data_IF_989871586749
#
_entry.id   IF_989871586749
#
_cell.length_a   1.000
_cell.length_b   1.000
_cell.length_c   1.000
_cell.angle_alpha   90.00
_cell.angle_beta   90.00
_cell.angle_gamma   90.00
#
_symmetry.space_group_name_H-M   'P 1'
#
loop_
_entity.id
_entity.type
_entity.pdbx_description
1 polymer ?
#
# COMPACT_ATOMS: atom_id res chain seq x y z
N UNK A 1 21.03 -1.98 -19.36
CA UNK A 1 20.76 -3.01 -18.68
C UNK A 1 22.73 -3.68 -18.07
N UNK A 2 23.26 -3.49 -17.48
CA UNK A 2 24.39 -4.19 -16.78
C UNK A 2 24.08 -5.86 -16.27
N UNK A 3 24.69 -6.43 -17.06
CA UNK A 3 24.47 -7.84 -16.81
C UNK A 3 24.95 -8.37 -15.26
N UNK A 4 23.98 -8.59 -14.78
CA UNK A 4 23.94 -8.97 -13.18
C UNK A 4 25.08 -9.75 -12.98
N UNK A 5 25.86 -10.13 -12.12
CA UNK A 5 27.15 -11.13 -12.22
C UNK A 5 25.86 -12.34 -12.10
N UNK A 6 26.21 -13.69 -12.19
CA UNK A 6 25.12 -14.98 -12.33
C UNK A 6 25.14 -15.56 -11.47
N UNK A 7 26.19 -15.15 -10.14
CA UNK A 7 26.57 -15.76 -8.76
C UNK A 7 25.43 -15.01 -8.13
N UNK A 8 25.37 -13.66 -8.59
CA UNK A 8 24.42 -12.59 -7.45
C UNK A 8 23.02 -13.32 -7.62
N UNK A 9 22.88 -13.07 -8.83
CA UNK A 9 21.15 -14.18 -9.31
C UNK A 9 21.20 -15.00 -8.96
N UNK A 10 21.88 -16.04 -8.36
CA UNK A 10 21.74 -17.76 -7.57
C UNK A 10 21.20 -17.54 -6.49
N UNK A 11 22.15 -16.39 -5.31
CA UNK A 11 22.10 -16.00 -4.35
C UNK A 11 20.54 -15.31 -3.94
N UNK A 12 20.43 -14.68 -4.51
CA UNK A 12 18.95 -13.99 -4.64
C UNK A 12 18.14 -15.18 -4.84
N UNK A 13 18.01 -15.89 -5.47
CA UNK A 13 16.90 -17.00 -5.73
C UNK A 13 17.12 -17.66 -4.68
N UNK A 14 18.25 -18.66 -4.20
CA UNK A 14 18.61 -19.15 -2.62
C UNK A 14 17.73 -18.33 -1.86
N UNK A 15 17.86 -16.88 -1.51
CA UNK A 15 17.08 -16.57 -0.53
C UNK A 15 15.78 -16.23 -0.86
N UNK A 16 15.11 -15.90 -1.82
CA UNK A 16 13.77 -16.12 -2.39
C UNK A 16 13.26 -17.92 -2.06
N UNK A 17 14.02 -18.21 -1.88
CA UNK A 17 13.63 -20.10 -1.36
C UNK A 17 13.24 -19.68 -0.43
N UNK A 18 14.35 -19.58 0.56
CA UNK A 18 14.53 -19.76 2.05
C UNK A 18 13.34 -18.58 2.52
N UNK A 19 12.51 -17.04 2.43
CA UNK A 19 11.85 -16.36 2.73
C UNK A 19 10.53 -17.05 2.17
N UNK A 20 10.10 -17.69 1.22
CA UNK A 20 9.16 -18.31 0.93
C UNK A 20 8.56 -19.72 2.08
N UNK A 21 9.87 -20.40 2.09
CA UNK A 21 9.64 -21.39 2.76
C UNK A 21 9.03 -21.14 4.46
N UNK A 22 9.91 -20.21 4.99
CA UNK A 22 9.78 -19.44 6.19
C UNK A 22 8.01 -19.08 6.17
N UNK A 23 7.88 -18.25 5.44
CA UNK A 23 6.62 -18.22 5.08
C UNK A 23 5.00 -19.59 4.49
N UNK A 24 5.28 -20.05 4.37
CA UNK A 24 4.96 -21.29 3.89
C UNK A 24 4.94 -22.03 5.13
N UNK A 25 5.90 -22.18 6.32
CA UNK A 25 5.62 -23.19 7.44
C UNK A 25 5.24 -22.11 8.20
N UNK A 26 5.30 -20.76 8.27
CA UNK A 26 4.13 -19.98 8.93
C UNK A 26 2.55 -19.74 8.90
N UNK A 27 2.16 -19.78 7.71
CA UNK A 27 1.03 -20.11 7.26
C UNK A 27 0.71 -21.26 7.74
N UNK A 28 1.34 -22.06 7.08
CA UNK A 28 1.08 -24.01 7.60
C UNK A 28 0.69 -23.64 9.52
N UNK A 29 1.55 -23.24 10.19
CA UNK A 29 1.40 -23.12 11.39
C UNK A 29 0.15 -22.88 11.97
N UNK A 30 -0.13 -21.14 11.63
CA UNK A 30 -1.40 -20.09 12.04
C UNK A 30 -2.72 -20.63 11.52
N UNK A 31 -2.35 -21.37 10.44
CA UNK A 31 -4.03 -21.54 9.32
C UNK A 31 -4.23 -22.28 9.97
N UNK A 32 -3.22 -23.52 9.37
CA UNK A 32 -3.61 -25.23 9.17
C UNK A 32 -3.45 -25.98 10.20
N UNK A 33 -2.49 -25.44 11.32
CA UNK A 33 -2.03 -26.43 12.29
C UNK A 33 -1.42 -27.54 12.16
N UNK A 34 -0.01 -27.10 11.04
CA UNK A 34 0.77 -27.87 10.79
C UNK A 34 0.29 -29.44 9.88
N UNK A 35 -0.91 -28.93 9.27
CA UNK A 35 -1.84 -30.15 8.67
C UNK A 35 -1.06 -30.15 7.06
N UNK A 36 0.05 -29.94 6.30
CA UNK A 36 0.37 -29.52 5.24
C UNK A 36 2.17 -30.33 5.56
N UNK A 37 2.15 -30.87 4.83
CA UNK A 37 3.56 -31.76 4.45
C UNK A 37 4.28 -30.60 3.55
N UNK A 38 5.62 -30.46 4.15
CA UNK A 38 6.52 -29.74 3.44
C UNK A 38 6.59 -29.95 1.86
N UNK A 39 6.26 -28.76 0.33
CA UNK A 39 6.25 -28.73 -0.58
C UNK A 39 7.86 -29.52 -0.72
N UNK A 40 8.08 -29.23 -2.41
CA UNK A 40 9.20 -28.64 -3.01
C UNK A 40 8.87 -27.08 -3.79
N UNK A 41 9.64 -26.04 -3.14
CA UNK A 41 9.75 -25.36 -3.73
C UNK A 41 10.35 -24.26 -5.07
N UNK A 42 9.78 -24.00 -6.08
CA UNK A 42 10.86 -23.94 -6.88
C UNK A 42 10.37 -22.68 -7.29
N UNK A 43 11.31 -21.96 -8.27
CA UNK A 43 10.93 -20.39 -9.16
C UNK A 43 11.16 -21.32 -10.45
N UNK A 44 9.98 -20.68 -11.49
CA UNK A 44 9.96 -20.82 -12.68
C UNK A 44 9.92 -19.70 -13.43
N UNK A 45 9.88 -19.80 -15.05
CA UNK A 45 10.19 -18.92 -16.02
C UNK A 45 8.79 -18.50 -16.39
N UNK A 46 7.57 -19.06 -15.59
CA UNK A 46 6.10 -19.18 -16.84
C UNK A 46 5.60 -17.56 -16.52
N UNK A 47 5.86 -16.79 -17.68
CA UNK A 47 5.44 -15.48 -17.43
C UNK A 47 3.73 -15.28 -17.50
N UNK A 48 2.88 -16.13 -17.65
CA UNK A 48 1.40 -16.00 -17.55
C UNK A 48 1.08 -16.95 -16.51
N UNK A 49 2.26 -17.45 -15.42
CA UNK A 49 1.48 -18.19 -14.08
C UNK A 49 2.32 -17.55 -13.18
N UNK A 50 1.46 -17.23 -12.18
CA UNK A 50 1.99 -16.45 -11.07
C UNK A 50 2.68 -17.75 -10.28
N UNK A 51 1.88 -18.60 -9.93
CA UNK A 51 2.25 -19.71 -9.23
C UNK A 51 1.50 -21.14 -9.44
N UNK A 52 1.48 -22.33 -9.30
CA UNK A 52 1.13 -23.52 -9.35
C UNK A 52 1.53 -24.69 -8.77
N UNK A 53 0.20 -25.60 -8.08
CA UNK A 53 0.67 -26.40 -7.11
C UNK A 53 0.83 -27.88 -8.19
N UNK A 54 2.00 -28.26 -8.05
CA UNK A 54 2.20 -29.54 -8.86
C UNK A 54 1.74 -31.07 -7.61
N UNK A 55 0.65 -31.58 -7.68
CA UNK A 55 0.03 -32.62 -6.73
C UNK A 55 0.78 -34.08 -7.21
N UNK A 56 1.34 -34.51 -7.88
CA UNK A 56 2.50 -35.25 -8.30
C UNK A 56 3.76 -35.40 -7.85
N UNK A 57 4.50 -34.31 -8.24
CA UNK A 57 5.72 -33.79 -7.86
C UNK A 57 6.12 -33.17 -6.09
N UNK A 58 4.46 -33.32 -5.83
CA UNK A 58 4.26 -32.80 -4.48
C UNK A 58 5.10 -30.48 -4.36
N UNK A 59 5.02 -30.16 -5.54
CA UNK A 59 5.84 -28.87 -5.87
C UNK A 59 4.87 -27.46 -5.95
N UNK A 60 5.45 -26.34 -5.26
CA UNK A 60 4.66 -25.36 -5.59
C UNK A 60 5.80 -24.92 -6.19
N UNK A 61 5.80 -24.01 -7.48
CA UNK A 61 6.20 -23.38 -8.27
C UNK A 61 5.79 -21.57 -8.10
N UNK A 62 6.82 -20.47 -8.13
CA UNK A 62 6.22 -19.34 -8.20
C UNK A 62 7.02 -18.93 -8.98
N UNK A 63 6.95 -18.02 -9.58
CA UNK A 63 7.24 -17.15 -11.11
C UNK A 63 8.02 -16.00 -10.28
N UNK A 64 9.52 -16.10 -11.20
CA UNK A 64 10.60 -15.10 -10.79
C UNK A 64 10.52 -13.61 -11.73
N UNK A 65 9.49 -13.50 -12.18
CA UNK A 65 8.77 -12.31 -12.68
C UNK A 65 7.70 -11.88 -11.81
N UNK A 66 7.51 -12.64 -11.38
CA UNK A 66 6.10 -12.23 -9.94
C UNK A 66 7.02 -11.86 -8.73
N UNK A 67 8.10 -12.25 -8.44
CA UNK A 67 9.01 -12.14 -7.36
C UNK A 67 9.47 -10.45 -7.48
N UNK A 68 10.24 -10.29 -8.91
CA UNK A 68 11.08 -9.45 -9.04
C UNK A 68 9.95 -8.18 -9.41
N UNK A 69 8.77 -8.33 -9.87
CA UNK A 69 7.72 -6.73 -10.56
C UNK A 69 6.47 -7.14 -9.53
N UNK A 70 6.43 -7.84 -8.29
CA UNK A 70 4.82 -7.30 -7.64
C UNK A 70 5.33 -6.86 -6.49
N UNK A 71 4.69 -6.78 -5.24
CA UNK A 71 4.77 -6.33 -3.83
C UNK A 71 4.72 -7.91 -3.44
N UNK A 72 5.67 -8.19 -2.05
CA UNK A 72 5.78 -8.85 -1.83
C UNK A 72 4.48 -9.96 -0.63
N UNK A 73 3.44 -8.76 -0.76
CA UNK A 73 2.30 -9.13 -0.19
C UNK A 73 1.46 -9.92 -1.13
N UNK A 74 1.66 -9.51 -2.67
CA UNK A 74 0.82 -10.36 -3.70
C UNK A 74 1.73 -12.20 -3.89
N UNK A 75 3.04 -11.58 -4.11
CA UNK A 75 3.74 -12.94 -3.85
C UNK A 75 3.41 -14.29 -2.71
N UNK A 76 2.99 -13.75 -1.69
CA UNK A 76 2.39 -14.32 -0.71
C UNK A 76 0.66 -14.90 -0.69
N UNK A 77 -0.03 -14.32 -1.07
CA UNK A 77 -1.24 -14.39 -1.69
C UNK A 77 -1.49 -15.68 -3.08
N UNK A 78 -0.58 -15.11 -4.09
CA UNK A 78 0.16 -16.81 -4.77
C UNK A 78 0.39 -18.04 -4.03
N UNK A 79 1.01 -17.84 -3.11
CA UNK A 79 1.53 -18.61 -2.39
C UNK A 79 0.68 -19.39 -1.10
N UNK A 80 0.06 -18.81 -0.84
CA UNK A 80 -1.34 -18.95 -0.15
C UNK A 80 -2.61 -19.72 -0.30
N UNK A 81 -2.24 -19.16 -2.11
CA UNK A 81 -3.44 -20.16 -2.85
C UNK A 81 -3.21 -21.02 -3.61
N UNK A 82 -1.19 -21.39 -3.61
CA UNK A 82 -1.20 -23.05 -4.01
C UNK A 82 -1.18 -23.78 -2.57
N UNK A 83 -0.82 -23.02 -1.80
CA UNK A 83 -1.03 -23.71 -0.23
C UNK A 83 -2.82 -24.55 -0.21
N UNK A 84 -3.90 -23.35 -0.41
CA UNK A 84 -4.89 -24.38 -0.92
C UNK A 84 -5.10 -25.14 -1.37
N UNK A 85 -4.39 -25.48 -2.90
CA UNK A 85 -4.62 -26.58 -3.25
C UNK A 85 -4.07 -27.35 -3.12
N UNK A 86 -3.13 -27.13 -2.36
CA UNK A 86 -1.98 -28.86 -1.89
C UNK A 86 -3.08 -28.95 -0.67
N UNK A 87 -3.84 -27.85 0.31
CA UNK A 87 -4.27 -28.87 1.40
C UNK A 87 -5.59 -29.41 0.68
N UNK A 88 -6.44 -29.02 -0.15
CA UNK A 88 -7.69 -29.70 -0.84
C UNK A 88 -6.87 -30.94 -1.41
N UNK A 89 -5.76 -31.15 -2.35
CA UNK A 89 -5.08 -32.35 -2.14
C UNK A 89 -4.91 -33.23 -1.31
N UNK A 90 -4.46 -33.07 -0.24
CA UNK A 90 -3.53 -33.58 0.79
C UNK A 90 -4.35 -34.29 1.97
N UNK A 91 -5.03 -33.17 2.34
CA UNK A 91 -5.66 -33.22 3.82
C UNK A 91 -7.35 -33.51 3.28
N UNK A 92 -8.09 -32.80 2.51
CA UNK A 92 -9.21 -33.24 2.10
C UNK A 92 -10.23 -33.87 1.45
N UNK A 93 -8.85 -34.61 0.50
CA UNK A 93 -8.99 -35.54 -0.92
C UNK A 93 -9.82 -35.35 -1.81
N UNK A 94 -10.57 -33.60 -1.35
CA UNK A 94 -11.49 -33.58 -2.44
C UNK A 94 -11.06 -33.58 -4.43
N UNK A 95 -10.34 -34.83 -4.58
CA UNK A 95 -9.96 -35.05 -6.26
C UNK A 95 -11.06 -34.77 -7.24
N UNK A 96 -12.39 -34.85 -7.19
CA UNK A 96 -13.25 -35.01 -8.15
C UNK A 96 -13.79 -33.51 -8.04
N UNK A 97 -13.66 -32.70 -7.35
CA UNK A 97 -14.31 -31.31 -7.29
C UNK A 97 -13.32 -30.45 -8.31
N UNK A 98 -14.15 -29.35 -9.02
CA UNK A 98 -13.52 -28.38 -9.53
C UNK A 98 -12.20 -28.03 -9.01
N UNK A 99 -11.11 -27.82 -9.24
CA UNK A 99 -10.13 -27.40 -8.74
C UNK A 99 -9.98 -25.80 -8.15
N UNK A 100 -11.32 -24.55 -8.30
CA UNK A 100 -11.31 -23.64 -7.87
C UNK A 100 -12.94 -24.17 -7.10
N UNK A 101 -13.42 -24.96 -6.88
CA UNK A 101 -15.00 -25.37 -5.94
C UNK A 101 -15.00 -24.93 -4.57
N UNK A 102 -16.10 -25.47 -4.31
CA UNK A 102 -16.22 -25.21 -2.99
C UNK A 102 -15.20 -25.25 -1.27
N UNK A 103 -14.68 -26.72 -1.95
CA UNK A 103 -13.78 -26.97 -0.94
C UNK A 103 -12.48 -25.71 -1.18
N UNK A 104 -11.85 -25.61 -2.36
CA UNK A 104 -11.05 -24.61 -2.67
C UNK A 104 -11.10 -23.47 -1.71
N UNK A 105 -12.41 -22.47 -2.23
CA UNK A 105 -12.91 -21.39 -1.39
C UNK A 105 -13.23 -21.68 0.35
N UNK A 106 -13.26 -22.72 0.32
CA UNK A 106 -13.56 -22.61 2.24
C UNK A 106 -11.98 -22.72 2.84
N UNK A 107 -11.20 -23.42 2.10
CA UNK A 107 -9.62 -23.23 2.57
C UNK A 107 -8.87 -22.10 2.08
N UNK A 108 -9.55 -21.24 0.87
CA UNK A 108 -8.83 -19.79 0.43
C UNK A 108 -9.63 -18.45 1.95
N UNK A 109 -10.67 -19.19 2.27
CA UNK A 109 -11.17 -18.25 3.62
C UNK A 109 -10.22 -18.68 4.68
N UNK A 110 -10.08 -19.53 5.04
CA UNK A 110 -8.77 -20.23 6.08
C UNK A 110 -7.67 -19.89 6.24
N UNK A 111 -6.42 -20.09 5.11
CA UNK A 111 -5.71 -19.06 4.55
C UNK A 111 -6.02 -17.90 4.16
N UNK A 112 -6.75 -16.97 4.44
CA UNK A 112 -7.18 -15.46 4.06
C UNK A 112 -6.37 -14.88 2.98
N UNK A 113 -6.83 -15.79 1.81
CA UNK A 113 -6.51 -15.25 -0.02
C UNK A 113 -7.32 -15.18 -0.78
N UNK A 114 -7.10 -14.59 -1.46
CA UNK A 114 -8.07 -14.56 -2.34
C UNK A 114 -8.46 -15.69 -3.40
N UNK A 115 -9.27 -16.01 -3.80
CA UNK A 115 -9.57 -17.55 -4.47
C UNK A 115 -9.38 -16.83 -5.68
N UNK A 116 -9.34 -15.69 -6.20
CA UNK A 116 -9.12 -15.45 -7.71
C UNK A 116 -7.67 -14.22 -7.92
N UNK A 117 -7.07 -14.64 -6.65
CA UNK A 117 -5.56 -14.49 -6.45
C UNK A 117 -4.46 -14.60 -8.05
N UNK A 118 -4.53 -15.80 -8.73
CA UNK A 118 -4.03 -15.91 -10.11
C UNK A 118 -4.21 -15.30 -11.23
N UNK A 119 -5.78 -15.00 -11.30
CA UNK A 119 -6.41 -14.16 -12.07
C UNK A 119 -6.18 -12.48 -12.59
N UNK A 120 -5.22 -12.09 -11.63
CA UNK A 120 -5.66 -10.53 -11.61
C UNK A 120 -4.87 -10.11 -12.64
N UNK A 121 -3.80 -10.48 -12.65
CA UNK A 121 -3.12 -10.20 -14.22
C UNK A 121 -3.06 -10.31 -15.67
N UNK A 122 -4.51 -10.96 -15.36
CA UNK A 122 -5.30 -11.17 -16.66
C UNK A 122 -5.78 -10.30 -17.37
N UNK A 123 -6.62 -9.74 -16.10
CA UNK A 123 -7.53 -8.59 -17.06
C UNK A 123 -7.76 -7.39 -16.16
N UNK A 124 -7.35 -6.37 -16.38
CA UNK A 124 -7.46 -5.13 -15.74
C UNK A 124 -9.08 -4.18 -15.69
N UNK A 125 -9.32 -5.40 -16.43
CA UNK A 125 -10.78 -4.74 -16.71
C UNK A 125 -11.41 -5.50 -15.81
N UNK A 126 -11.28 -6.36 -14.89
CA UNK A 126 -12.20 -7.07 -13.99
C UNK A 126 -12.43 -6.80 -12.75
N UNK A 127 -11.79 -5.66 -12.59
CA UNK A 127 -12.54 -4.51 -11.64
C UNK A 127 -13.67 -4.23 -11.75
N UNK A 128 -15.13 -4.55 -12.11
CA UNK A 128 -16.16 -3.74 -11.76
C UNK A 128 -16.48 -2.47 -11.01
N UNK A 129 -15.43 -1.96 -11.14
CA UNK A 129 -15.11 -0.05 -10.76
C UNK A 129 -16.47 0.28 -10.87
N UNK A 130 -17.32 0.00 -9.98
CA UNK A 130 -18.84 0.83 -9.88
C UNK A 130 -18.45 2.39 -10.70
N UNK A 131 -19.15 2.32 -12.14
CA UNK A 131 -18.95 3.39 -12.94
C UNK A 131 -19.08 4.86 -12.37
N UNK A 132 -19.71 4.88 -11.40
CA UNK A 132 -19.53 6.00 -10.13
C UNK A 132 -18.17 6.35 -9.69
N UNK A 133 -17.40 5.25 -9.63
CA UNK A 133 -16.16 5.16 -8.40
C UNK A 133 -15.41 5.49 -9.72
N UNK A 134 -15.11 4.85 -10.33
CA UNK A 134 -14.28 5.73 -11.91
C UNK A 134 -14.59 7.15 -12.17
N UNK A 135 -15.73 7.26 -12.24
CA UNK A 135 -15.83 8.86 -12.10
C UNK A 135 -15.33 9.85 -11.38
N UNK A 136 -15.36 9.50 -10.20
CA UNK A 136 -15.23 10.10 -9.05
C UNK A 136 -13.81 10.26 -8.90
N UNK A 137 -12.95 9.18 -9.20
CA UNK A 137 -11.67 9.11 -9.31
C UNK A 137 -10.75 9.67 -10.29
N UNK A 138 -11.53 9.74 -11.46
CA UNK A 138 -11.02 10.67 -12.61
C UNK A 138 -11.10 12.19 -12.37
N UNK A 139 -12.36 12.64 -11.53
CA UNK A 139 -12.71 13.83 -11.00
C UNK A 139 -11.81 14.23 -10.30
N UNK A 140 -10.78 13.46 -8.97
CA UNK A 140 -10.21 13.99 -8.22
C UNK A 140 -9.27 14.07 -8.40
N UNK A 141 -8.64 12.56 -9.91
CA UNK A 141 -7.37 12.88 -10.25
C UNK A 141 -7.34 14.56 -11.38
N UNK A 142 -8.27 14.96 -11.78
CA UNK A 142 -8.53 16.28 -12.88
C UNK A 142 -8.47 17.26 -12.00
N UNK A 143 -9.26 17.18 -10.76
CA UNK A 143 -8.95 18.24 -9.54
C UNK A 143 -7.43 18.67 -9.07
N UNK A 144 -7.17 17.15 -8.71
CA UNK A 144 -5.67 17.31 -8.42
C UNK A 144 -4.65 18.17 -9.81
N UNK A 145 -4.87 17.54 -10.84
CA UNK A 145 -4.01 18.24 -11.65
C UNK A 145 -4.40 19.59 -12.21
N UNK A 146 -5.55 20.56 -11.86
CA UNK A 146 -5.52 21.66 -12.00
C UNK A 146 -4.78 22.26 -10.48
N UNK A 147 -4.67 21.63 -9.53
CA UNK A 147 -3.57 22.52 -8.71
C UNK A 147 -1.97 23.10 -9.08
N UNK A 148 -2.05 22.58 -10.21
CA UNK A 148 -0.96 23.03 -11.31
C UNK A 148 -0.74 24.45 -11.42
N UNK A 149 -1.75 25.33 -11.21
CA UNK A 149 -1.81 26.61 -11.33
C UNK A 149 -0.73 27.51 -10.51
N UNK A 150 -0.27 28.15 -11.10
CA UNK A 150 1.03 29.16 -10.30
C UNK A 150 -0.12 29.87 -9.55
N UNK A 151 -1.23 29.88 -9.14
CA UNK A 151 -1.75 30.59 -8.97
C UNK A 151 -2.31 29.80 -7.44
N UNK A 152 -2.06 29.81 -6.11
CA UNK A 152 -1.77 29.56 -4.85
C UNK A 152 -2.99 29.29 -4.19
N UNK A 153 -4.07 29.84 -4.59
CA UNK A 153 -5.12 30.10 -4.16
C UNK A 153 -6.03 29.19 -5.05
N UNK A 154 -6.04 29.09 -6.46
CA UNK A 154 -6.78 28.11 -7.15
C UNK A 154 -6.22 26.97 -6.84
N UNK A 155 -5.33 26.37 -6.70
CA UNK A 155 -3.98 24.68 -6.57
C UNK A 155 -4.98 24.42 -5.07
N UNK A 156 -5.08 25.51 -4.26
CA UNK A 156 -5.87 25.05 -2.92
C UNK A 156 -7.14 25.15 -2.94
N UNK A 157 -7.81 25.76 -3.58
CA UNK A 157 -9.71 25.49 -3.82
C UNK A 157 -9.52 24.25 -4.88
N UNK A 158 -8.73 24.10 -5.51
CA UNK A 158 -9.30 22.69 -6.29
C UNK A 158 -8.26 21.06 -5.40
N UNK A 159 -7.88 21.36 -4.21
CA UNK A 159 -7.64 20.11 -3.48
C UNK A 159 -8.65 20.13 -2.31
N UNK A 160 -9.41 21.29 -1.83
CA UNK A 160 -10.29 21.62 -0.97
C UNK A 160 -11.97 20.56 -1.79
N UNK A 161 -11.85 20.82 -2.61
CA UNK A 161 -12.99 20.67 -3.49
C UNK A 161 -13.07 19.17 -3.89
N UNK A 162 -11.42 18.17 -4.07
CA UNK A 162 -11.30 16.92 -3.90
C UNK A 162 -10.96 16.43 -2.82
N UNK A 163 -11.29 16.80 -1.39
CA UNK A 163 -11.22 16.54 -0.56
C UNK A 163 -12.68 16.65 -0.25
N UNK A 164 -13.33 17.26 -0.52
CA UNK A 164 -14.77 17.78 -0.41
C UNK A 164 -15.73 16.29 -1.28
N UNK A 165 -15.68 16.01 -2.61
CA UNK A 165 -15.95 15.28 -3.03
C UNK A 165 -15.40 13.96 -2.72
N UNK A 166 -14.39 13.68 -2.21
CA UNK A 166 -14.25 12.04 -1.65
C UNK A 166 -14.48 11.93 -0.07
N UNK A 167 -15.22 13.06 0.33
CA UNK A 167 -15.97 13.13 1.89
C UNK A 167 -17.21 12.70 1.37
N UNK A 168 -18.00 13.32 0.62
CA UNK A 168 -19.78 13.42 0.25
C UNK A 168 -19.41 11.92 -0.65
N UNK A 169 -18.48 11.35 -1.43
CA UNK A 169 -18.95 9.92 -1.97
C UNK A 169 -18.26 8.64 -1.04
N UNK A 170 -17.52 9.04 -0.05
CA UNK A 170 -17.48 8.13 0.92
C UNK A 170 -18.48 8.12 2.32
N UNK A 171 -19.19 8.99 2.16
CA UNK A 171 -20.46 8.89 3.25
C UNK A 171 -21.59 8.53 2.38
N UNK A 172 -22.03 9.18 1.52
CA UNK A 172 -23.13 8.61 0.22
C UNK A 172 -22.25 7.06 -0.30
N UNK A 173 -21.49 6.39 0.23
CA UNK A 173 -20.85 5.17 -0.27
C UNK A 173 -21.67 4.11 1.14
N UNK A 174 -21.34 4.86 2.48
CA UNK A 174 -21.27 3.87 3.86
C UNK A 174 -23.01 3.70 3.54
N UNK A 175 -23.87 5.03 3.59
CA UNK A 175 -25.24 4.66 3.39
C UNK A 175 -25.94 3.70 2.53
N UNK A 176 -24.90 3.08 1.74
CA UNK A 176 -25.36 2.30 0.19
C UNK A 176 -25.52 0.90 0.50
N UNK A 177 -26.16 -0.03 0.30
CA UNK A 177 -26.55 -1.51 0.44
C UNK A 177 -25.51 -1.98 -0.95
N UNK A 178 -24.48 -1.26 -1.59
CA UNK A 178 -24.13 -1.60 -2.91
C UNK A 178 -22.74 -2.29 -2.28
N UNK A 179 -22.31 -3.39 -2.89
CA UNK A 179 -21.12 -4.63 -2.95
C UNK A 179 -20.28 -3.22 -3.20
N UNK A 180 -18.69 -3.35 -2.54
CA UNK A 180 -17.88 -2.81 -2.14
C UNK A 180 -16.94 -3.38 -2.29
N UNK A 181 -15.73 -3.46 -3.74
CA UNK A 181 -14.84 -3.20 -3.74
C UNK A 181 -13.44 -3.05 -2.78
N UNK A 182 -13.03 -3.95 -1.80
CA UNK A 182 -11.46 -3.48 -1.21
C UNK A 182 -10.13 -3.60 -1.55
N UNK A 183 -9.49 -3.20 -1.54
CA UNK A 183 -8.46 -3.89 -2.13
C UNK A 183 -7.40 -3.08 -0.78
N UNK A 184 -5.98 -3.84 -1.12
CA UNK A 184 -4.53 -3.04 -0.26
C UNK A 184 -3.51 -3.04 -1.27
N UNK A 185 -2.61 -2.03 -1.04
CA UNK A 185 -1.33 -1.73 -1.75
C UNK A 185 -0.56 -1.27 -0.44
N UNK A 186 0.85 -1.67 -1.18
CA UNK A 186 2.08 -1.06 0.03
C UNK A 186 2.66 0.00 -0.58
N UNK A 187 2.93 1.16 0.32
CA UNK A 187 3.37 2.53 -0.24
C UNK A 187 5.43 2.42 0.86
N UNK A 188 5.72 3.00 -0.26
CA UNK A 188 6.92 3.05 0.37
C UNK A 188 7.91 1.70 -0.12
N UNK A 189 9.04 1.95 1.07
CA UNK A 189 10.09 1.01 1.02
C UNK A 189 10.11 0.12 2.36
N UNK A 190 10.17 -1.28 1.72
CA UNK A 190 10.15 -2.41 3.27
C UNK A 190 11.81 -1.76 3.62
N UNK A 191 11.81 -1.87 5.25
CA UNK A 191 12.79 -1.09 6.10
C UNK A 191 12.83 -1.54 7.25
N UNK A 192 14.16 -2.31 7.63
CA UNK A 192 14.31 -2.73 9.10
C UNK A 192 13.49 -1.84 10.00
N UNK A 193 13.59 -0.41 10.32
CA UNK A 193 13.30 0.58 10.99
C UNK A 193 12.76 1.55 10.18
N UNK A 194 11.56 2.39 10.49
CA UNK A 194 10.49 3.82 10.14
C UNK A 194 10.74 4.58 11.02
N UNK A 195 11.89 5.76 10.55
CA UNK A 195 11.97 6.84 10.98
C UNK A 195 9.95 7.89 11.86
N UNK A 196 10.35 8.63 12.51
CA UNK A 196 9.27 9.00 12.72
C UNK A 196 8.15 9.93 11.76
N UNK A 197 8.45 10.19 11.16
CA UNK A 197 8.28 10.84 10.12
C UNK A 197 7.18 10.06 9.15
N UNK A 198 7.74 9.04 8.92
CA UNK A 198 6.95 7.70 8.10
C UNK A 198 5.66 7.57 8.73
N UNK A 199 5.24 7.38 10.59
CA UNK A 199 4.63 7.72 10.66
C UNK A 199 3.32 8.34 11.18
N UNK A 200 3.74 9.76 11.17
CA UNK A 200 3.05 11.14 10.98
C UNK A 200 2.43 10.90 9.11
N UNK A 201 3.25 10.14 8.20
CA UNK A 201 2.79 10.41 7.00
C UNK A 201 1.81 9.45 6.93
N UNK A 202 1.91 7.70 7.73
CA UNK A 202 0.89 7.18 7.64
C UNK A 202 -0.37 7.53 8.71
N UNK A 203 -0.21 8.18 9.71
CA UNK A 203 -1.43 8.46 10.53
C UNK A 203 -1.95 9.88 9.80
N UNK A 204 -1.42 10.49 9.16
CA UNK A 204 -2.12 11.26 7.89
C UNK A 204 -2.96 11.09 6.86
N UNK A 205 -2.47 9.55 6.56
CA UNK A 205 -3.27 8.93 5.52
C UNK A 205 -4.91 8.13 6.15
N UNK A 206 -4.58 7.90 7.04
CA UNK A 206 -5.68 7.32 8.18
C UNK A 206 -6.58 8.11 8.30
N UNK A 207 -5.95 9.56 8.58
CA UNK A 207 -6.96 10.03 9.41
C UNK A 207 -7.25 10.71 8.24
N UNK A 208 -7.26 11.23 7.30
CA UNK A 208 -7.90 12.08 6.18
C UNK A 208 -8.23 12.06 4.67
N UNK A 209 -7.44 10.71 4.95
CA UNK A 209 -8.16 10.07 3.41
C UNK A 209 -8.53 8.57 3.41
N UNK A 210 -9.54 8.46 3.95
CA UNK A 210 -10.82 7.14 4.17
C UNK A 210 -9.85 5.93 3.76
N UNK A 211 -8.78 5.71 4.52
CA UNK A 211 -8.41 4.24 4.32
C UNK A 211 -7.78 3.84 5.85
N UNK A 212 -7.36 2.44 5.83
CA UNK A 212 -6.63 2.15 7.05
C UNK A 212 -5.26 1.13 6.88
N UNK A 213 -4.26 2.07 7.92
CA UNK A 213 -3.24 1.58 7.75
C UNK A 213 -2.59 0.77 8.29
N UNK A 214 -1.02 -0.19 7.61
CA UNK A 214 -0.64 -0.84 8.98
C UNK A 214 0.88 -1.16 8.79
N UNK A 215 1.55 -1.46 9.45
CA UNK A 215 3.08 -1.96 9.00
C UNK A 215 3.17 -3.24 9.42
N UNK A 216 3.25 -3.40 7.79
CA UNK A 216 3.23 -5.25 7.76
C UNK A 216 4.38 -5.86 7.38
N UNK A 217 4.99 -6.87 8.20
CA UNK A 217 6.05 -7.73 7.60
C UNK A 217 5.78 -7.86 6.14
N UNK A 218 7.01 -7.40 5.44
CA UNK A 218 7.57 -8.07 4.16
C UNK A 218 8.88 -8.14 3.98
N UNK A 219 9.17 -8.10 2.24
CA UNK A 219 10.43 -8.66 1.84
C UNK A 219 11.00 -7.67 0.73
N UNK A 220 11.96 -6.85 0.54
CA UNK A 220 12.02 -6.53 -0.65
C UNK A 220 13.35 -7.87 -1.53
N UNK A 221 12.56 -8.33 -2.32
CA UNK A 221 13.48 -9.28 -3.04
C UNK A 221 14.84 -8.92 -3.88
N UNK A 222 15.00 -7.56 -4.46
CA UNK A 222 15.97 -7.27 -5.05
C UNK A 222 16.96 -6.95 -4.23
N UNK A 223 17.00 -6.65 -2.77
CA UNK A 223 17.74 -6.42 -1.93
C UNK A 223 17.75 -7.48 -0.80
N UNK A 224 17.33 -8.68 -0.74
CA UNK A 224 17.62 -9.82 0.02
C UNK A 224 17.27 -8.91 1.88
N UNK A 225 15.74 -8.18 1.68
CA UNK A 225 15.89 -7.42 2.75
C UNK A 225 14.36 -7.64 3.43
N UNK A 226 14.72 -8.50 4.81
CA UNK A 226 13.89 -8.29 5.80
C UNK A 226 13.36 -7.40 6.52
N UNK A 227 11.85 -6.60 6.28
CA UNK A 227 11.87 -5.53 7.08
C UNK A 227 9.61 -5.28 7.28
N UNK A 228 9.73 -4.10 7.61
CA UNK A 228 8.32 -3.95 7.24
C UNK A 228 7.84 -3.09 6.47
N UNK A 229 6.81 -2.89 5.49
CA UNK A 229 6.03 -1.80 4.74
C UNK A 229 4.74 -1.18 5.12
N UNK A 230 4.56 -0.14 4.82
CA UNK A 230 2.92 0.54 5.16
C UNK A 230 2.04 -0.53 4.16
N UNK A 231 1.35 -1.16 4.25
CA UNK A 231 0.57 -1.18 3.93
C UNK A 231 -1.07 -0.79 4.13
N UNK A 232 -2.04 -0.22 3.34
CA UNK A 232 -3.10 0.47 3.20
C UNK A 232 -3.90 0.20 2.71
N UNK A 233 -5.30 0.30 3.30
CA UNK A 233 -6.63 -0.72 2.47
C UNK A 233 -7.75 0.40 2.76
N UNK A 234 -8.61 0.61 1.47
CA UNK A 234 -9.38 1.05 0.69
C UNK A 234 -10.00 0.81 -0.52
N UNK A 235 -10.97 1.37 -0.44
CA UNK A 235 -11.89 1.37 -2.08
C UNK A 235 -10.00 1.63 -3.06
N UNK A 236 -10.42 1.55 -4.14
CA UNK A 236 -9.65 1.93 -5.61
C UNK A 236 -9.09 3.42 -5.19
N UNK A 237 -10.75 4.10 -5.29
CA UNK A 237 -10.36 5.59 -5.51
C UNK A 237 -9.41 6.12 -4.18
N UNK A 238 -10.16 5.71 -3.35
CA UNK A 238 -9.13 6.03 -1.70
C UNK A 238 -7.81 5.78 -1.41
N UNK A 239 -7.89 4.68 -2.27
CA UNK A 239 -6.35 4.16 -2.63
C UNK A 239 -5.60 5.00 -3.38
N UNK A 240 -6.02 4.95 -4.76
CA UNK A 240 -5.41 5.91 -5.51
C UNK A 240 -4.75 7.39 -5.12
N UNK A 241 -5.76 8.12 -4.25
CA UNK A 241 -5.52 9.51 -3.28
C UNK A 241 -4.38 9.27 -2.42
N UNK A 242 -4.62 7.75 -1.88
CA UNK A 242 -3.18 7.84 -0.34
C UNK A 242 -2.11 7.63 -1.23
N UNK A 243 -2.30 6.72 -2.68
CA UNK A 243 -0.74 7.09 -3.03
C UNK A 243 -0.53 7.97 -3.30
N UNK A 244 -0.85 9.43 -3.99
CA UNK A 244 -0.66 10.48 -4.69
C UNK A 244 -0.36 11.45 -3.33
N UNK A 245 -0.73 11.11 -2.50
CA UNK A 245 -0.37 12.20 -1.03
C UNK A 245 0.97 11.79 -0.42
N UNK A 246 1.00 10.63 -0.40
CA UNK A 246 2.35 9.01 0.19
C UNK A 246 3.38 9.88 -0.69
N UNK A 247 3.42 10.50 -2.29
CA UNK A 247 4.17 10.40 -3.02
C UNK A 247 4.89 11.74 -3.08
N UNK A 248 3.40 12.36 -3.22
CA UNK A 248 3.66 13.80 -2.94
C UNK A 248 4.37 14.49 -1.49
N UNK A 249 4.17 14.14 -0.25
CA UNK A 249 4.68 14.36 0.86
C UNK A 249 6.03 14.19 0.65
N UNK A 250 6.35 13.02 0.60
CA UNK A 250 7.76 12.69 0.39
C UNK A 250 8.65 13.54 -0.19
N UNK A 251 8.10 13.57 -1.72
CA UNK A 251 8.89 14.61 -2.23
C UNK A 251 9.10 16.48 -1.89
N UNK A 252 8.42 16.46 -0.98
CA UNK A 252 8.11 18.29 -0.57
C UNK A 252 8.83 18.11 0.40
N UNK A 253 8.91 17.21 1.41
CA UNK A 253 9.64 16.92 2.47
C UNK A 253 11.68 16.88 1.75
N UNK A 254 11.95 16.84 0.94
CA UNK A 254 13.09 16.81 0.85
C UNK A 254 13.32 17.93 -0.22
N UNK A 255 12.52 18.80 -1.12
CA UNK A 255 12.21 20.06 -1.23
C UNK A 255 12.72 21.32 -0.23
N UNK A 256 12.04 21.25 0.68
CA UNK A 256 11.18 21.99 1.57
C UNK A 256 13.02 21.98 2.65
N UNK A 257 13.55 20.50 2.68
CA UNK A 257 14.50 20.16 3.59
C UNK A 257 15.84 20.86 2.71
N UNK A 258 16.09 20.92 1.51
CA UNK A 258 16.67 21.60 0.83
C UNK A 258 17.09 22.66 0.70
N UNK A 259 16.09 23.56 0.79
CA UNK A 259 16.02 25.14 0.78
C UNK A 259 16.05 25.52 2.20
N UNK A 260 15.42 24.74 3.48
CA UNK A 260 16.02 24.66 4.50
C UNK A 260 17.26 24.67 5.16
N UNK A 261 17.75 24.22 4.78
CA UNK A 261 19.16 23.47 4.88
C UNK A 261 20.34 24.32 3.72
N UNK A 262 19.69 24.84 3.21
CA UNK A 262 20.23 25.79 1.77
C UNK A 262 20.69 27.69 2.93
N UNK A 263 19.48 27.76 3.29
CA UNK A 263 19.14 29.28 4.19
C UNK A 263 19.96 29.23 5.54
N UNK A 264 19.90 27.99 6.14
CA UNK A 264 20.65 27.98 7.30
C UNK A 264 21.81 27.75 7.26
N UNK A 265 22.39 27.31 6.21
CA UNK A 265 23.89 27.07 5.67
C UNK A 265 24.80 25.72 6.28
N UNK A 266 23.71 24.94 6.53
CA UNK A 266 23.53 23.49 7.35
C UNK A 266 24.23 22.69 6.71
N UNK A 267 25.31 22.03 6.70
CA UNK A 267 26.73 21.28 6.35
C UNK A 267 25.74 19.96 6.17
N UNK A 268 25.38 19.68 7.50
CA UNK A 268 24.84 17.80 7.97
C UNK A 268 23.41 17.91 7.84
N UNK A 269 23.28 16.82 7.55
CA UNK A 269 21.76 16.09 7.26
C UNK A 269 21.24 15.68 9.11
N UNK A 270 21.96 15.92 9.85
CA UNK A 270 21.45 15.25 11.23
C UNK A 270 20.17 15.91 11.75
N UNK A 271 19.65 17.04 11.38
CA UNK A 271 18.16 17.36 11.65
C UNK A 271 17.43 17.34 10.66
N UNK A 272 17.38 16.57 9.69
CA UNK A 272 16.63 16.20 8.36
C UNK A 272 15.33 15.59 9.06
N UNK A 273 15.79 14.23 9.89
CA UNK A 273 14.57 13.60 9.99
C UNK A 273 13.43 14.52 11.24
N UNK A 274 13.64 15.02 11.93
CA UNK A 274 13.14 15.64 12.94
C UNK A 274 12.61 16.65 12.24
N UNK A 275 13.10 18.02 11.32
CA UNK A 275 12.81 18.48 10.20
C UNK A 275 11.39 18.22 9.60
N UNK A 276 11.35 16.62 8.91
CA UNK A 276 10.69 15.84 8.40
C UNK A 276 9.20 15.72 8.98
N UNK A 277 9.55 15.39 10.49
CA UNK A 277 8.91 15.38 11.52
C UNK A 277 7.62 16.80 11.85
N UNK A 278 8.23 17.21 11.80
CA UNK A 278 8.19 18.80 11.92
C UNK A 278 6.93 19.50 10.97
N UNK A 279 7.31 19.39 9.84
CA UNK A 279 6.77 19.44 8.68
C UNK A 279 5.37 18.51 8.57
N UNK A 280 5.23 17.46 8.85
CA UNK A 280 4.12 16.29 9.08
C UNK A 280 3.18 16.96 10.05
N UNK A 281 3.95 17.09 11.09
CA UNK A 281 2.91 17.46 12.05
C UNK A 281 2.34 18.84 11.71
N UNK A 282 3.07 19.94 11.25
CA UNK A 282 2.46 21.56 10.52
C UNK A 282 1.53 21.28 9.74
N UNK A 283 1.40 20.31 9.00
CA UNK A 283 0.30 19.45 7.61
C UNK A 283 -0.48 18.90 8.29
N UNK A 284 -0.23 18.10 9.22
CA UNK A 284 -1.53 17.40 10.03
C UNK A 284 -2.69 18.04 11.07
N UNK A 285 -2.02 19.32 11.56
CA UNK A 285 -2.38 20.19 12.18
C UNK A 285 -3.57 21.44 10.82
N UNK A 286 -3.03 21.97 10.48
CA UNK A 286 -3.53 22.36 8.92
C UNK A 286 -4.68 21.31 8.48
N UNK A 287 -4.49 20.10 8.16
CA UNK A 287 -5.81 18.74 7.94
C UNK A 287 -6.65 19.27 8.48
N UNK A 288 -6.45 19.21 10.10
CA UNK A 288 -7.72 18.72 11.36
C UNK A 288 -8.13 20.26 11.14
N UNK A 289 -7.56 21.86 11.53
CA UNK A 289 -8.39 22.74 10.95
C UNK A 289 -9.89 22.98 9.53
N UNK A 290 -8.83 22.62 8.53
CA UNK A 290 -9.98 22.54 7.18
C UNK A 290 -10.81 21.15 7.27
N UNK A 291 -11.12 20.35 7.88
CA UNK A 291 -12.08 19.37 8.40
C UNK A 291 -12.69 20.00 9.56
N UNK A 292 -12.27 20.70 10.53
CA UNK A 292 -13.25 21.15 11.61
C UNK A 292 -14.00 22.78 10.90
N UNK A 293 -13.30 23.11 10.21
CA UNK A 293 -13.82 24.47 9.17
C UNK A 293 -15.14 23.87 8.32
N UNK A 294 -14.59 22.52 7.47
CA UNK A 294 -16.17 22.20 7.07
C UNK A 294 -16.83 21.63 7.50
N UNK A 295 -16.84 20.94 8.26
CA UNK A 295 -17.66 20.33 9.41
C UNK A 295 -18.97 21.56 9.84
N UNK A 296 -18.37 23.03 10.14
CA UNK A 296 -19.04 23.78 10.72
C UNK A 296 -19.63 24.64 9.72
N UNK A 297 -19.34 24.69 8.23
CA UNK A 297 -19.69 25.22 7.57
C UNK A 297 -21.30 23.84 6.48
N UNK A 298 -21.27 23.19 6.65
CA UNK A 298 -22.29 22.35 6.46
C UNK A 298 -23.25 22.45 7.33
N UNK A 299 -24.80 22.80 7.09
CA UNK A 299 -25.99 22.51 8.25
C UNK A 299 -26.47 21.17 8.00
N UNK A 300 -25.78 20.08 7.91
CA UNK A 300 -26.39 19.00 7.94
C UNK A 300 -25.34 18.40 8.67
N UNK A 301 -25.48 17.50 9.63
CA UNK A 301 -25.02 16.21 10.77
C UNK A 301 -24.62 15.63 9.58
N UNK A 302 -25.08 15.17 8.43
CA UNK A 302 -24.89 14.28 7.63
C UNK A 302 -23.65 14.21 6.90
N UNK A 303 -22.91 15.17 7.08
CA UNK A 303 -20.93 14.72 6.54
C UNK A 303 -19.91 14.86 7.50
N UNK A 304 -20.26 14.09 8.79
CA UNK A 304 -19.32 13.50 9.25
C UNK A 304 -19.24 11.86 9.28
N UNK A 305 -17.59 11.92 8.76
CA UNK A 305 -16.87 10.48 8.29
C UNK A 305 -17.10 10.06 10.06
N UNK A 306 -17.59 8.91 9.87
CA UNK A 306 -17.53 8.06 11.50
C UNK A 306 -17.04 6.69 11.62
N UNK A 307 -16.29 6.49 9.73
CA UNK A 307 -15.57 5.27 9.79
C UNK A 307 -16.35 4.30 8.51
N UNK A 308 -15.91 3.19 8.02
CA UNK A 308 -16.45 2.30 7.54
C UNK A 308 -16.33 0.99 7.60
N UNK A 309 -17.11 0.26 8.52
CA UNK A 309 -17.35 -0.80 9.18
C UNK A 309 -16.87 -2.02 8.30
N UNK A 310 -17.54 -1.98 6.74
CA UNK A 310 -16.74 -2.64 6.07
C UNK A 310 -15.56 -2.70 5.93
N UNK A 311 -14.73 -1.36 5.53
CA UNK A 311 -13.64 -1.49 5.59
C UNK A 311 -12.89 -2.20 6.29
N UNK A 312 -13.18 -1.55 7.79
CA UNK A 312 -12.83 -2.26 9.44
C UNK A 312 -12.75 -3.59 9.30
N UNK A 313 -13.93 -4.37 8.64
CA UNK A 313 -14.14 -5.89 8.47
C UNK A 313 -13.29 -6.28 7.99
N UNK A 314 -12.83 -6.18 6.70
CA UNK A 314 -11.97 -5.91 5.56
C UNK A 314 -10.75 -6.03 6.07
N UNK A 315 -10.19 -4.97 6.70
CA UNK A 315 -8.61 -4.81 7.00
C UNK A 315 -8.80 -5.18 8.50
N UNK A 316 -9.52 -5.82 9.48
CA UNK A 316 -9.07 -7.18 10.51
C UNK A 316 -9.47 -8.73 9.93
N UNK A 317 -10.35 -8.53 8.97
CA UNK A 317 -10.04 -10.27 8.36
C UNK A 317 -8.69 -10.73 7.95
N UNK A 318 -7.81 -9.80 6.53
CA UNK A 318 -6.88 -9.52 6.31
C UNK A 318 -5.26 -9.21 7.56
N UNK A 319 -6.04 -8.97 8.97
CA UNK A 319 -5.05 -8.75 9.95
C UNK A 319 -6.03 -8.97 11.34
N UNK A 320 -5.48 -10.11 12.04
CA UNK A 320 -6.33 -10.73 13.03
C UNK A 320 -5.66 -10.31 14.41
N UNK A 321 -4.94 -10.19 14.03
CA UNK A 321 -3.38 -9.83 15.28
C UNK A 321 -2.68 -8.74 14.97
N UNK A 322 -3.60 -7.22 15.11
CA UNK A 322 -3.50 -6.61 15.20
C UNK A 322 -2.54 -5.87 16.53
N UNK A 323 -1.22 -5.44 16.79
CA UNK A 323 -0.83 -4.66 17.92
C UNK A 323 -0.25 -3.09 17.82
N UNK A 324 -1.14 -2.62 18.32
CA UNK A 324 -0.66 -0.75 18.70
C UNK A 324 0.47 -0.76 19.45
N UNK A 325 1.32 -0.14 18.67
CA UNK A 325 2.59 0.39 19.36
C UNK A 325 2.33 1.74 20.08
N UNK A 326 2.79 2.09 21.14
CA UNK A 326 3.11 3.77 20.70
C UNK A 326 4.59 4.43 20.57
N UNK A 327 4.30 5.21 19.83
CA UNK A 327 5.78 5.79 19.35
C UNK A 327 6.23 7.05 20.60
N UNK A 328 7.21 7.09 20.89
CA UNK A 328 7.86 8.18 21.60
C UNK A 328 7.75 9.45 20.82
N UNK A 329 7.49 10.16 21.66
CA UNK A 329 7.17 11.72 20.67
C UNK A 329 8.97 12.10 20.20
N UNK A 330 8.92 13.11 19.17
CA UNK A 330 10.42 13.81 19.22
C UNK A 330 10.37 14.77 19.23
N UNK A 331 12.11 14.99 20.02
CA UNK A 331 12.51 15.82 20.39
C UNK A 331 12.05 17.33 19.83
N UNK A 332 11.49 18.11 20.35
CA UNK A 332 11.68 19.60 19.66
C UNK A 332 12.59 20.30 19.44
N UNK A 333 13.22 20.39 18.63
CA UNK A 333 14.84 21.43 17.64
C UNK A 333 14.11 22.57 17.20
N UNK A 334 15.23 23.14 17.05
CA UNK A 334 15.06 24.42 16.01
C UNK A 334 14.15 24.22 15.01
N UNK A 335 14.98 23.01 13.97
CA UNK A 335 14.93 22.31 12.64
C UNK A 335 12.88 21.97 13.16
N UNK A 336 12.77 21.19 14.09
CA UNK A 336 11.49 20.36 14.17
C UNK A 336 10.31 21.38 14.30
N UNK A 337 10.84 22.68 14.57
CA UNK A 337 9.81 24.00 14.44
C UNK A 337 9.72 24.80 13.79
N UNK A 338 11.16 25.19 12.80
CA UNK A 338 10.70 25.75 11.12
C UNK A 338 9.82 24.49 10.44
N UNK A 339 10.19 23.30 10.35
CA UNK A 339 9.40 22.45 10.06
C UNK A 339 7.87 22.57 10.31
N UNK A 340 7.38 22.40 11.37
CA UNK A 340 5.70 22.60 11.70
C UNK A 340 5.60 23.88 10.91
N UNK A 341 6.35 25.05 10.92
CA UNK A 341 5.95 26.12 10.13
C UNK A 341 5.38 26.53 8.88
N UNK A 342 7.01 25.61 8.55
CA UNK A 342 6.51 25.35 6.71
C UNK A 342 5.66 24.08 6.43
N UNK A 343 5.42 23.36 7.11
CA UNK A 343 4.47 22.41 7.24
C UNK A 343 2.54 23.22 6.84
N UNK A 344 2.63 23.94 7.92
CA UNK A 344 1.24 24.61 7.86
C UNK A 344 0.82 25.15 6.38
N UNK A 345 2.03 25.59 5.82
CA UNK A 345 2.23 26.34 4.80
C UNK A 345 1.95 25.43 2.93
N UNK A 346 2.08 23.80 3.57
CA UNK A 346 1.99 23.07 2.54
C UNK A 346 0.67 22.84 2.11
N UNK A 347 0.39 22.78 0.89
CA UNK A 347 -0.30 23.10 -0.03
C UNK A 347 -0.51 21.57 -1.07
N UNK A 348 -1.32 20.63 -0.87
CA UNK A 348 -1.01 19.69 -2.10
C UNK A 348 -1.33 20.07 -3.97
N UNK A 349 -0.01 19.60 -4.20
CA UNK A 349 -0.13 20.14 -5.87
C UNK A 349 0.13 18.66 -6.74
N UNK A 350 -0.51 18.98 -7.73
CA UNK A 350 -0.55 17.28 -8.71
C UNK A 350 1.24 17.03 -8.72
N UNK A 351 1.52 16.19 -9.48
CA UNK A 351 2.64 15.83 -9.86
C UNK A 351 3.20 16.16 -11.57
N UNK A 352 3.70 17.26 -11.43
CA UNK A 352 4.21 17.75 -13.22
C UNK A 352 4.22 16.70 -14.07
N UNK A 353 3.41 16.17 -14.45
CA UNK A 353 3.22 15.46 -15.73
C UNK A 353 4.63 15.64 -16.23
N UNK A 354 5.88 14.21 -16.57
CA UNK A 354 6.23 13.62 -17.25
C UNK A 354 5.69 12.93 -17.95
N UNK A 355 5.42 13.66 -19.57
CA UNK A 355 4.36 12.83 -20.46
C UNK A 355 4.86 11.64 -20.52
N UNK A 356 4.43 10.47 -20.27
CA UNK A 356 4.23 9.24 -20.41
C UNK A 356 2.93 8.17 -19.62
N UNK A 357 2.17 7.92 -20.36
CA UNK A 357 1.10 6.81 -20.20
C UNK A 357 0.94 6.66 -18.78
N UNK A 358 -0.52 6.19 -18.21
CA UNK A 358 -0.98 5.47 -17.36
C UNK A 358 -0.23 4.09 -16.92
N UNK A 359 1.05 4.00 -16.18
CA UNK A 359 1.45 2.83 -16.63
C UNK A 359 1.62 3.05 -14.22
N UNK A 360 1.50 2.41 -13.38
CA UNK A 360 1.84 2.56 -12.07
C UNK A 360 4.01 3.01 -11.97
N UNK A 361 4.09 3.96 -11.09
CA UNK A 361 4.89 4.45 -10.64
C UNK A 361 6.13 3.34 -10.58
N UNK A 362 6.82 2.77 -11.53
CA UNK A 362 7.98 2.08 -11.82
C UNK A 362 8.85 2.58 -11.40
N UNK A 363 9.61 2.77 -10.18
CA UNK A 363 10.88 2.96 -9.71
C UNK A 363 11.55 2.75 -10.81
N UNK A 364 12.36 4.22 -11.54
CA UNK A 364 12.78 4.34 -12.68
C UNK A 364 14.43 4.81 -11.72
N UNK A 365 15.33 3.97 -11.12
CA UNK A 365 17.03 3.85 -10.69
C UNK A 365 17.59 3.91 -11.89
N UNK A 366 17.80 6.02 -11.65
CA UNK A 366 18.73 5.84 -12.95
C UNK A 366 20.09 6.35 -12.10
N UNK A 367 20.92 5.47 -11.78
CA UNK A 367 22.29 5.59 -11.71
C UNK A 367 22.75 6.03 -12.97
N UNK A 368 23.46 7.61 -13.10
CA UNK A 368 24.48 7.88 -13.90
C UNK A 368 25.52 9.14 -13.04
N UNK A 369 26.75 8.70 -13.18
CA UNK A 369 28.03 9.50 -13.18
C UNK A 369 28.26 9.96 -11.81
#
# INVERSE_FOLDING_TARGET
MGSADPQNAAELERAWGRSLYRWWEFYNHEYLRDALRRPLLQLGDAAQRLGEWDSALRRITISRQHICSDSWTDVLDTLRHEMAHQYVWEVLQAHAEDPHGEAFRLVCRKLRCDPAATARRVNPERTENDPVELRIARLVTKLLSLGDSPNEHEAQAAVNKAQRLLLEYNVDLVDSDAERGFERRQLGQVKGRHPAWELWLAMILNEFFFVEVLWTRSYDAARDLEGTVLEVYGTVTNLAMAEYVHAFLSNVLERLWSGYRQEQGLSSNRERMRYFAGVLQGFHGKLGLQRADLQASVETEALVWQGDERLQSYYRYHNPRIQTRQTGGVAASEAFRHGVEAGRRVTLRPPIESATGFGGYLYSGSGER
#
